data_IF_473309016734
#
_entry.id   IF_473309016734
#
_cell.length_a   1.000
_cell.length_b   1.000
_cell.length_c   1.000
_cell.angle_alpha   90.00
_cell.angle_beta   90.00
_cell.angle_gamma   90.00
#
_symmetry.space_group_name_H-M   'P 1'
#
loop_
_entity.id
_entity.type
_entity.pdbx_description
1 polymer ?
#
# COMPACT_ATOMS: atom_id res chain seq x y z
N UNK A 1 -14.74 9.42 -16.04
CA UNK A 1 -13.24 8.77 -15.35
C UNK A 1 -13.63 10.08 -13.92
N UNK A 2 -13.21 9.18 -13.15
CA UNK A 2 -13.56 9.93 -11.66
C UNK A 2 -12.17 11.04 -11.66
N UNK A 3 -12.88 12.29 -11.48
CA UNK A 3 -11.05 12.75 -10.98
C UNK A 3 -10.47 12.10 -9.67
N UNK A 4 -11.55 11.81 -8.82
CA UNK A 4 -11.59 11.61 -7.49
C UNK A 4 -10.51 10.28 -7.34
N UNK A 5 -10.04 9.82 -8.14
CA UNK A 5 -8.69 8.30 -7.82
C UNK A 5 -7.64 9.39 -8.00
N UNK A 6 -7.01 8.74 -7.14
CA UNK A 6 -5.54 9.13 -6.78
C UNK A 6 -4.54 8.00 -7.79
N UNK A 7 -3.74 9.10 -8.08
CA UNK A 7 -2.88 8.85 -8.86
C UNK A 7 -1.91 7.71 -8.04
N UNK A 8 -1.55 8.27 -7.05
CA UNK A 8 -0.17 8.12 -6.25
C UNK A 8 -0.71 8.00 -4.95
N UNK A 9 -0.44 7.00 -4.30
CA UNK A 9 -0.32 6.63 -3.01
C UNK A 9 1.13 6.11 -2.29
N UNK A 10 1.97 7.06 -1.41
CA UNK A 10 2.92 6.80 -0.74
C UNK A 10 2.76 6.16 0.67
N UNK A 11 3.13 4.73 0.79
CA UNK A 11 2.98 4.11 2.07
C UNK A 11 4.00 3.94 2.58
N UNK A 12 4.25 4.03 3.98
CA UNK A 12 5.61 3.51 4.90
C UNK A 12 5.08 2.83 5.42
N UNK A 13 6.33 1.46 5.97
CA UNK A 13 5.80 0.44 6.14
C UNK A 13 6.43 0.05 7.33
N UNK A 14 6.42 -1.05 8.34
CA UNK A 14 6.72 -1.11 9.64
C UNK A 14 6.36 -2.67 9.98
N UNK A 15 7.50 -3.94 9.92
CA UNK A 15 9.15 -3.59 10.06
C UNK A 15 9.26 -3.21 8.51
N UNK A 16 10.56 -2.30 8.68
CA UNK A 16 11.71 -2.14 7.81
C UNK A 16 12.40 -2.97 7.28
N UNK A 17 12.15 -3.79 6.90
CA UNK A 17 12.72 -5.32 6.29
C UNK A 17 12.92 -5.35 5.27
N UNK A 18 14.14 -5.41 3.92
CA UNK A 18 14.15 -5.59 2.55
C UNK A 18 12.99 -6.27 2.11
N UNK A 19 12.93 -7.85 2.45
CA UNK A 19 12.07 -8.82 2.14
C UNK A 19 10.62 -8.45 2.50
N UNK A 20 10.17 -7.60 3.47
CA UNK A 20 9.06 -7.00 3.48
C UNK A 20 8.49 -6.19 2.48
N UNK A 21 9.95 -5.20 1.69
CA UNK A 21 9.74 -4.13 1.11
C UNK A 21 9.38 -4.87 -0.39
N UNK A 22 10.07 -5.86 -0.80
CA UNK A 22 10.47 -6.65 -2.04
C UNK A 22 8.71 -7.21 -2.03
N UNK A 23 8.47 -7.67 -1.33
CA UNK A 23 7.05 -8.47 -1.62
C UNK A 23 5.73 -7.49 -1.47
N UNK A 24 5.76 -6.20 -1.14
CA UNK A 24 4.75 -5.13 -1.13
C UNK A 24 5.17 -4.46 -2.48
N UNK A 25 6.28 -4.49 -3.49
CA UNK A 25 6.39 -4.02 -4.80
C UNK A 25 5.43 -5.10 -5.84
N UNK A 26 5.45 -6.12 -5.43
CA UNK A 26 5.07 -7.08 -6.67
C UNK A 26 4.02 -6.62 -7.05
N UNK A 27 3.40 -6.68 -8.39
CA UNK A 27 2.03 -6.36 -8.51
C UNK A 27 0.51 -6.90 -8.29
N UNK A 28 1.01 -8.13 -7.68
CA UNK A 28 0.03 -9.05 -7.02
C UNK A 28 -0.44 -8.38 -5.83
N UNK A 29 0.54 -7.89 -4.86
CA UNK A 29 0.14 -7.07 -3.70
C UNK A 29 -0.21 -5.53 -3.67
N UNK A 30 0.08 -4.81 -4.63
CA UNK A 30 -0.64 -3.64 -5.18
C UNK A 30 -1.87 -3.89 -5.88
N UNK A 31 -2.13 -4.93 -6.59
CA UNK A 31 -3.50 -5.24 -7.30
C UNK A 31 -4.21 -5.72 -5.75
N UNK A 32 -3.87 -6.30 -4.76
CA UNK A 32 -4.43 -6.35 -3.83
C UNK A 32 -5.18 -5.39 -2.79
N UNK A 33 -4.20 -4.11 -2.57
CA UNK A 33 -3.98 -3.00 -2.08
C UNK A 33 -5.44 -2.39 -2.43
N UNK A 34 -5.48 -2.34 -4.50
CA UNK A 34 -6.27 -0.97 -4.80
C UNK A 34 -8.15 -1.79 -4.57
N UNK A 35 -7.90 -3.13 -4.23
CA UNK A 35 -9.18 -4.36 -3.82
C UNK A 35 -9.76 -4.19 -2.51
N UNK A 36 -8.81 -4.04 -1.59
CA UNK A 36 -8.71 -4.39 0.25
C UNK A 36 -9.06 -3.05 0.67
N UNK A 37 -8.63 -1.81 -0.16
CA UNK A 37 -8.66 -0.56 -0.02
C UNK A 37 -9.22 0.41 -0.45
N UNK A 38 -10.20 -0.19 -1.66
CA UNK A 38 -11.03 0.70 -2.60
C UNK A 38 -11.78 1.78 -1.89
N UNK A 39 -11.67 3.13 -2.39
CA UNK A 39 -12.86 4.16 -1.94
C UNK A 39 -11.40 5.66 -0.90
N UNK A 40 -12.31 5.80 -0.57
CA UNK A 40 -11.30 7.40 0.21
C UNK A 40 -10.39 6.51 0.73
N UNK A 41 -9.17 7.48 0.75
CA UNK A 41 -7.84 7.80 1.44
C UNK A 41 -7.49 8.67 2.06
N UNK A 42 -7.00 8.69 3.03
CA UNK A 42 -6.32 9.69 3.44
C UNK A 42 -4.91 9.87 4.22
N UNK A 43 -3.71 10.94 4.25
CA UNK A 43 -2.63 10.84 4.96
C UNK A 43 -2.87 11.22 6.13
N UNK A 44 -1.81 9.90 6.63
CA UNK A 44 -2.11 9.52 8.17
C UNK A 44 -2.82 8.53 8.31
N UNK A 45 -3.81 7.53 7.35
CA UNK A 45 -4.41 6.65 7.52
C UNK A 45 -3.08 5.23 7.68
N UNK A 46 -4.13 4.26 8.67
CA UNK A 46 -2.95 2.86 8.63
C UNK A 46 -3.51 1.80 8.36
N UNK A 47 -3.23 0.89 7.76
CA UNK A 47 -3.55 -0.33 7.09
C UNK A 47 -2.77 -1.76 8.03
N UNK A 48 -3.40 -2.41 8.39
CA UNK A 48 -2.96 -3.72 9.22
C UNK A 48 -2.77 -4.91 7.96
N UNK A 49 -1.76 -5.36 7.44
CA UNK A 49 -1.58 -6.01 5.91
C UNK A 49 -0.66 -7.18 7.01
N UNK A 50 -0.75 -8.09 5.82
CA UNK A 50 0.64 -9.32 6.06
C UNK A 50 1.11 -9.34 4.60
N UNK A 51 1.77 -9.60 4.45
CA UNK A 51 3.35 -10.26 3.53
C UNK A 51 3.19 -12.03 3.40
N UNK A 52 3.33 -12.47 2.27
CA UNK A 52 3.73 -13.49 2.48
C UNK A 52 5.87 -13.86 2.72
N UNK A 53 6.23 -14.51 3.70
CA UNK A 53 7.46 -14.51 3.36
C UNK A 53 8.25 -15.83 2.63
N UNK A 54 7.13 -16.69 2.08
CA UNK A 54 7.78 -17.80 1.51
C UNK A 54 7.45 -19.54 2.69
N UNK A 55 7.75 -20.36 2.02
CA UNK A 55 7.38 -21.47 3.31
C UNK A 55 6.54 -21.68 3.28
N UNK A 56 4.75 -21.14 3.53
CA UNK A 56 4.13 -20.94 4.27
C UNK A 56 3.61 -20.04 5.04
N UNK A 57 4.95 -19.16 5.44
CA UNK A 57 4.60 -17.86 6.45
C UNK A 57 4.36 -16.75 6.22
N UNK A 58 3.48 -16.12 6.77
CA UNK A 58 3.67 -14.50 6.95
C UNK A 58 4.16 -13.57 7.86
N UNK A 59 4.25 -12.60 7.37
CA UNK A 59 5.13 -11.28 8.65
C UNK A 59 3.54 -10.14 8.31
N UNK A 60 3.17 -9.64 9.41
CA UNK A 60 2.58 -8.46 9.99
C UNK A 60 3.20 -7.42 9.61
N UNK A 61 2.42 -6.57 8.88
CA UNK A 61 2.91 -4.94 8.29
C UNK A 61 1.89 -3.78 8.56
N UNK A 62 2.37 -2.97 9.48
CA UNK A 62 1.80 -1.72 9.74
C UNK A 62 2.12 -1.08 8.36
N UNK A 63 0.90 -0.80 7.04
CA UNK A 63 1.32 0.04 6.10
C UNK A 63 0.88 1.95 6.83
N UNK A 64 1.40 2.78 6.47
CA UNK A 64 0.91 4.00 7.00
C UNK A 64 1.05 5.11 5.31
N UNK A 65 -0.24 5.87 5.14
CA UNK A 65 -0.29 6.71 3.93
C UNK A 65 0.61 8.00 4.51
N UNK A 66 1.49 8.24 3.79
CA UNK A 66 2.37 9.28 4.07
C UNK A 66 1.90 10.59 2.69
N UNK A 67 1.50 9.90 1.59
CA UNK A 67 1.11 11.22 0.83
C UNK A 67 -0.05 10.69 -0.20
N UNK A 68 -0.93 11.54 -0.86
CA UNK A 68 -1.84 10.94 -1.93
C UNK A 68 -1.66 11.88 -2.79
N UNK A 69 -2.00 11.70 -4.00
CA UNK A 69 -1.49 12.26 -5.12
C UNK A 69 -2.50 12.22 -6.04
N UNK A 70 -3.26 12.88 -6.79
CA UNK A 70 -4.25 13.25 -7.91
C UNK A 70 -5.65 13.38 -6.87
N UNK A 71 -6.80 12.37 -7.38
CA UNK A 71 -7.48 12.40 -5.74
C UNK A 71 -7.73 11.99 -4.78
N UNK A 72 -8.57 11.54 -3.91
CA UNK A 72 -8.90 11.12 -2.55
C UNK A 72 -9.37 9.59 -2.90
N UNK A 73 -9.34 8.64 -3.58
CA UNK A 73 -9.98 7.75 -3.98
C UNK A 73 -9.01 6.58 -4.26
N UNK A 74 -8.77 5.50 -3.97
CA UNK A 74 -7.71 4.19 -4.64
C UNK A 74 -8.93 3.31 -5.21
N UNK A 75 -8.48 3.05 -6.61
CA UNK A 75 -9.08 2.52 -7.50
C UNK A 75 -8.20 1.76 -8.33
N UNK A 76 -8.65 1.66 -9.41
CA UNK A 76 -8.13 0.32 -10.33
C UNK A 76 -6.88 1.34 -11.20
N UNK A 77 -6.60 2.58 -11.38
CA UNK A 77 -5.38 3.04 -11.99
C UNK A 77 -4.46 3.59 -10.73
N UNK A 78 -4.63 3.78 -9.79
CA UNK A 78 -3.89 3.90 -8.34
C UNK A 78 -2.72 3.21 -8.45
N UNK A 79 -0.90 4.25 -8.53
CA UNK A 79 -0.13 3.47 -8.15
C UNK A 79 0.26 3.05 -6.25
N UNK A 80 1.05 2.50 -6.28
CA UNK A 80 1.81 2.82 -5.22
C UNK A 80 3.30 2.52 -4.85
N UNK A 81 3.58 3.34 -3.95
CA UNK A 81 4.87 3.27 -3.65
C UNK A 81 5.22 2.75 -2.12
N UNK A 82 6.02 2.51 -2.03
CA UNK A 82 6.90 1.88 -0.75
C UNK A 82 7.87 2.65 -0.50
N UNK A 83 7.86 3.18 1.03
CA UNK A 83 9.07 4.02 1.92
C UNK A 83 9.34 2.38 3.20
N UNK A 84 10.35 3.17 3.70
CA UNK A 84 10.94 2.10 4.86
C UNK A 84 10.64 3.37 6.14
N UNK A 85 9.95 2.80 7.12
CA UNK A 85 9.65 3.51 8.20
C UNK A 85 10.47 3.62 9.14
N UNK A 86 11.32 4.38 9.34
CA UNK A 86 12.66 4.38 10.62
C UNK A 86 12.27 4.58 11.92
#
# INVERSE_FOLDING_TARGET
>A
MTDDEATRVVLSYTPAESRVGDELRTERFRGYLRRAHAGAVAVGDQWAEFVSRGCGSTRDVTLRVESVEGGDEVGERTGFAFEMRS
#
